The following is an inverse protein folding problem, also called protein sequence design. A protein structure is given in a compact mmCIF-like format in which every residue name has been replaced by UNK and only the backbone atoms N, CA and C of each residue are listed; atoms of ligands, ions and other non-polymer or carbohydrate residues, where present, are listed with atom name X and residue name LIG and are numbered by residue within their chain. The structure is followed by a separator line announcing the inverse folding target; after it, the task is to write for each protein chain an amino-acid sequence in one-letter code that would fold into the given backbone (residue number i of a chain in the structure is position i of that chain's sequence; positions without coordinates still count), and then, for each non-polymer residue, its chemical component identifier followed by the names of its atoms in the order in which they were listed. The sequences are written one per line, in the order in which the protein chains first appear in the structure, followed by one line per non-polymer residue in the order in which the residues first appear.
data_IF_988936238781
#
_entry.id   IF_988936238781
#
_cell.length_a   1.000
_cell.length_b   1.000
_cell.length_c   1.000
_cell.angle_alpha   90.00
_cell.angle_beta   90.00
_cell.angle_gamma   90.00
#
_symmetry.space_group_name_H-M   'P 1'
#
loop_
_entity.id
_entity.type
_entity.pdbx_description
1 polymer ?
#
# COMPACT_ATOMS: atom_id res chain seq x y z
N UNK A 1 -2.27 -14.97 36.56
CA UNK A 1 -1.74 -14.21 35.49
C UNK A 1 -1.96 -14.93 33.87
N UNK A 2 -2.70 -13.44 33.21
CA UNK A 2 -3.61 -14.22 32.27
C UNK A 2 -2.30 -14.36 30.43
N UNK A 3 -1.58 -15.38 30.09
CA UNK A 3 -0.52 -15.26 29.16
C UNK A 3 -1.66 -15.37 28.01
N UNK A 4 -1.78 -14.08 27.62
CA UNK A 4 -2.08 -14.01 26.28
C UNK A 4 -1.05 -14.69 25.02
N UNK A 5 -1.25 -15.65 24.75
CA UNK A 5 -0.69 -16.58 23.52
C UNK A 5 -0.93 -15.52 22.37
N UNK A 6 0.04 -14.61 22.11
CA UNK A 6 -0.25 -13.87 20.84
C UNK A 6 -0.51 -15.05 20.03
N UNK A 7 -1.53 -13.77 18.86
CA UNK A 7 -1.36 -14.48 17.71
C UNK A 7 -0.33 -15.57 16.60
N UNK A 8 0.12 -16.76 15.89
CA UNK A 8 0.99 -17.10 15.64
C UNK A 8 1.72 -15.86 14.29
N UNK A 9 2.94 -15.73 14.06
CA UNK A 9 3.19 -14.83 13.34
C UNK A 9 3.64 -13.60 14.01
N UNK A 10 3.25 -13.51 15.31
CA UNK A 10 2.97 -11.88 15.89
C UNK A 10 4.09 -11.51 16.61
N UNK A 11 4.96 -12.22 16.66
CA UNK A 11 6.28 -11.35 16.93
C UNK A 11 7.28 -11.53 15.68
N UNK A 12 7.68 -10.32 15.57
CA UNK A 12 9.26 -10.07 15.04
C UNK A 12 10.30 -10.30 15.43
N UNK A 13 10.94 -10.82 15.17
CA UNK A 13 12.20 -11.35 15.76
C UNK A 13 13.59 -10.48 14.74
N UNK A 14 14.69 -11.21 15.71
CA UNK A 14 15.75 -10.17 14.90
C UNK A 14 16.29 -10.63 13.44
N UNK A 15 16.62 -10.18 12.60
CA UNK A 15 16.65 -10.96 10.87
C UNK A 15 18.35 -10.71 11.04
N UNK A 16 18.97 -11.26 9.62
CA UNK A 16 19.89 -10.80 9.41
C UNK A 16 20.85 -9.56 8.96
N UNK A 17 21.72 -9.41 8.98
CA UNK A 17 22.31 -7.95 8.40
C UNK A 17 23.03 -8.16 7.46
N UNK A 18 23.21 -7.45 6.67
CA UNK A 18 23.93 -7.52 5.41
C UNK A 18 25.04 -6.06 5.05
N UNK A 19 25.91 -6.26 5.35
CA UNK A 19 26.69 -5.03 5.38
C UNK A 19 27.27 -4.30 3.76
N UNK A 20 27.50 -3.15 3.98
CA UNK A 20 27.79 -2.91 3.06
C UNK A 20 28.95 -2.69 2.03
N UNK A 21 29.44 -3.11 1.12
CA UNK A 21 30.69 -3.35 0.13
C UNK A 21 31.78 -2.11 1.35
N UNK A 22 32.63 -3.02 1.10
CA UNK A 22 34.11 -2.25 1.90
C UNK A 22 34.57 -0.94 1.70
N UNK A 23 34.54 0.11 1.60
CA UNK A 23 34.41 1.67 1.26
C UNK A 23 33.89 2.53 0.85
N UNK A 24 32.65 1.74 1.26
CA UNK A 24 31.28 2.84 0.82
C UNK A 24 31.26 3.62 2.02
N UNK A 25 30.84 5.39 1.67
CA UNK A 25 31.30 6.48 2.63
C UNK A 25 29.71 6.94 2.97
N UNK A 26 28.99 6.26 1.73
CA UNK A 26 27.28 6.89 1.93
C UNK A 26 26.24 5.76 2.14
N UNK A 27 26.67 4.53 3.29
CA UNK A 27 25.55 4.00 3.50
C UNK A 27 24.28 4.18 4.23
N UNK A 28 23.55 3.97 4.14
CA UNK A 28 22.02 4.14 4.28
C UNK A 28 21.36 2.62 5.09
N UNK A 29 21.25 2.58 6.38
CA UNK A 29 20.54 0.97 6.57
C UNK A 29 19.28 0.61 6.76
N UNK A 30 18.83 -0.25 5.40
CA UNK A 30 17.33 -0.65 5.66
C UNK A 30 16.84 -1.95 6.40
N UNK A 31 15.78 -1.19 7.39
CA UNK A 31 15.36 -2.61 8.32
C UNK A 31 14.04 -3.16 7.83
N UNK A 32 14.20 -4.19 7.05
CA UNK A 32 12.92 -4.72 6.43
C UNK A 32 12.45 -6.06 6.97
N UNK A 33 11.00 -5.68 6.73
CA UNK A 33 10.33 -6.59 7.45
C UNK A 33 10.44 -7.96 6.38
N UNK A 34 10.94 -9.39 6.70
CA UNK A 34 10.89 -10.71 6.08
C UNK A 34 9.67 -11.81 6.70
N UNK A 35 9.40 -12.41 5.82
CA UNK A 35 8.66 -13.61 6.50
C UNK A 35 8.35 -14.30 5.00
N UNK A 36 8.40 -15.90 5.37
CA UNK A 36 8.21 -16.79 4.26
C UNK A 36 7.31 -17.59 5.14
N UNK A 37 5.94 -18.24 4.59
CA UNK A 37 5.17 -19.21 4.32
C UNK A 37 5.76 -20.36 4.28
N UNK A 38 6.72 -20.98 4.02
CA UNK A 38 7.40 -21.95 3.76
C UNK A 38 8.09 -22.73 4.68
N UNK A 39 8.91 -21.87 5.45
CA UNK A 39 9.95 -22.17 6.25
C UNK A 39 9.32 -22.18 7.54
N UNK A 40 8.19 -21.93 7.84
CA UNK A 40 7.02 -22.10 9.38
C UNK A 40 7.83 -21.29 10.39
N UNK A 41 8.78 -20.38 10.50
CA UNK A 41 9.44 -19.44 11.09
C UNK A 41 8.19 -18.00 11.36
N UNK A 42 9.15 -17.45 12.63
CA UNK A 42 8.20 -16.26 12.83
C UNK A 42 8.53 -14.99 11.57
N UNK A 43 8.13 -13.89 11.61
CA UNK A 43 8.85 -12.64 10.96
C UNK A 43 10.16 -11.76 11.80
N UNK A 44 10.87 -11.57 10.77
CA UNK A 44 12.46 -10.82 10.89
C UNK A 44 12.02 -9.59 10.68
N UNK A 45 13.29 -8.87 11.23
CA UNK A 45 13.34 -7.68 10.57
C UNK A 45 15.04 -8.04 10.35
N UNK A 46 15.19 -7.82 8.96
CA UNK A 46 16.22 -8.21 8.13
C UNK A 46 17.51 -6.73 8.09
N UNK A 47 18.46 -6.30 8.08
CA UNK A 47 19.02 -4.87 8.19
C UNK A 47 19.91 -5.25 6.92
N UNK A 48 19.62 -3.92 5.45
CA UNK A 48 20.48 -4.08 5.08
C UNK A 48 21.27 -2.66 4.46
N UNK A 49 22.35 -2.92 5.04
CA UNK A 49 23.32 -1.78 4.63
C UNK A 49 23.43 -1.50 2.87
N UNK A 50 23.00 0.14 2.06
CA UNK A 50 23.03 -0.10 0.94
C UNK A 50 24.04 1.36 0.85
N UNK A 51 24.85 0.99 -0.25
CA UNK A 51 25.82 2.70 -0.53
C UNK A 51 24.49 3.45 -1.75
N UNK A 52 24.42 4.55 -1.05
CA UNK A 52 23.76 5.54 -1.75
C UNK A 52 24.27 6.54 -3.39
N UNK A 53 25.85 6.08 -2.52
CA UNK A 53 26.53 6.86 -4.27
C UNK A 53 26.10 5.96 -5.26
N UNK A 54 25.41 4.68 -5.44
CA UNK A 54 25.43 3.89 -6.11
C UNK A 54 23.91 3.40 -5.87
N UNK A 55 23.03 4.43 -5.76
CA UNK A 55 21.76 3.95 -5.54
C UNK A 55 20.52 4.98 -5.72
N UNK A 56 19.54 4.98 -6.60
CA UNK A 56 18.34 5.79 -6.80
C UNK A 56 17.95 6.29 -5.36
N UNK A 57 17.70 7.49 -5.50
CA UNK A 57 17.07 8.24 -4.62
C UNK A 57 15.78 7.97 -3.94
N UNK A 58 14.50 7.08 -4.36
CA UNK A 58 13.68 6.49 -4.18
C UNK A 58 14.24 5.21 -2.85
N UNK A 59 13.10 4.91 -1.83
CA UNK A 59 12.55 4.06 -0.91
C UNK A 59 12.79 2.38 -2.43
N UNK A 60 12.19 2.98 -3.16
CA UNK A 60 11.59 1.42 -4.42
C UNK A 60 13.61 1.17 -5.00
N UNK A 61 14.17 2.39 -5.02
CA UNK A 61 15.61 2.02 -6.14
C UNK A 61 16.23 0.94 -4.63
N UNK A 62 16.27 1.50 -3.53
CA UNK A 62 17.21 0.90 -2.93
C UNK A 62 16.36 -0.74 -2.48
N UNK A 63 15.38 -1.37 -3.09
CA UNK A 63 14.39 -2.00 -2.33
C UNK A 63 14.89 -2.71 -3.40
N UNK A 64 15.08 -2.67 -4.99
CA UNK A 64 14.65 -2.76 -5.99
C UNK A 64 16.86 -3.28 -6.32
N UNK A 65 17.15 -2.33 -5.50
CA UNK A 65 19.22 -2.87 -5.27
C UNK A 65 19.41 -3.77 -4.60
N UNK A 66 18.88 -4.22 -3.46
CA UNK A 66 18.56 -5.32 -2.19
C UNK A 66 18.58 -6.29 -3.40
N UNK A 67 17.43 -6.24 -3.79
CA UNK A 67 17.19 -7.61 -4.63
C UNK A 67 17.84 -8.24 -5.68
N UNK A 68 18.68 -7.23 -6.37
CA UNK A 68 19.14 -7.61 -7.55
C UNK A 68 20.82 -7.75 -7.04
N UNK A 69 20.77 -7.58 -6.01
CA UNK A 69 22.42 -7.20 -5.78
C UNK A 69 23.12 -7.95 -4.11
N UNK A 70 21.76 -8.16 -3.62
CA UNK A 70 22.10 -8.20 -2.04
C UNK A 70 21.79 -9.79 -1.42
N UNK A 71 20.13 -9.79 -1.98
CA UNK A 71 18.70 -11.07 -1.81
C UNK A 71 18.21 -10.96 -2.27
N UNK A 72 18.00 -11.85 -3.10
CA UNK A 72 17.37 -11.94 -4.05
C UNK A 72 15.90 -12.87 -3.76
N UNK A 73 16.00 -12.97 -2.68
CA UNK A 73 14.51 -13.69 -2.04
C UNK A 73 13.51 -12.75 -1.45
N UNK A 74 14.19 -11.36 -1.28
CA UNK A 74 13.26 -9.92 -1.09
C UNK A 74 11.93 -10.02 -2.04
N UNK A 75 11.11 -10.02 -1.42
CA UNK A 75 9.62 -10.07 -2.36
C UNK A 75 8.99 -8.68 -2.23
N UNK A 76 8.34 -7.94 -2.48
CA UNK A 76 7.32 -6.98 -2.74
C UNK A 76 6.95 -6.38 -3.78
N UNK A 77 5.62 -5.76 -4.52
CA UNK A 77 4.73 -5.44 -5.10
C UNK A 77 5.57 -4.17 -5.73
N UNK A 78 5.69 -3.80 -7.33
CA UNK A 78 6.16 -2.17 -7.79
C UNK A 78 5.69 -2.65 -9.03
N UNK A 79 5.37 -1.57 -10.17
CA UNK A 79 5.28 -1.21 -11.37
C UNK A 79 5.83 0.27 -12.12
N UNK A 80 4.95 0.81 -12.07
CA UNK A 80 5.40 1.99 -12.87
C UNK A 80 6.38 3.17 -12.41
N UNK A 81 6.47 3.24 -10.94
CA UNK A 81 7.81 3.91 -10.45
C UNK A 81 7.67 5.40 -10.16
N UNK A 82 6.14 5.81 -10.95
CA UNK A 82 5.93 7.29 -10.88
C UNK A 82 5.06 7.84 -9.65
N UNK A 83 4.33 6.75 -9.03
CA UNK A 83 3.44 6.38 -8.19
C UNK A 83 2.27 6.83 -8.73
N UNK A 84 1.86 6.49 -9.80
CA UNK A 84 0.31 6.42 -10.35
C UNK A 84 -0.45 5.07 -10.27
N UNK A 85 0.45 3.45 -10.32
CA UNK A 85 -0.01 2.44 -10.33
C UNK A 85 -0.66 1.55 -8.46
N UNK A 86 -0.11 2.62 -7.51
CA UNK A 86 -0.57 2.26 -6.08
C UNK A 86 0.51 0.83 -5.93
N UNK A 87 0.86 0.21 -6.47
CA UNK A 87 1.07 -1.64 -6.18
C UNK A 87 1.92 -1.43 -5.11
N UNK A 88 3.26 -0.47 -5.20
CA UNK A 88 4.03 -0.33 -4.03
C UNK A 88 4.30 0.36 -2.82
N UNK A 89 2.37 0.31 -2.53
CA UNK A 89 2.38 0.59 -0.75
C UNK A 89 2.68 0.09 0.07
N UNK A 90 3.31 0.50 1.12
CA UNK A 90 3.97 0.07 2.10
C UNK A 90 4.08 1.01 3.39
N UNK A 91 4.31 0.16 4.70
CA UNK A 91 4.79 1.73 5.75
C UNK A 91 6.48 1.27 5.85
N UNK A 92 6.52 2.98 5.51
CA UNK A 92 8.14 3.43 6.03
C UNK A 92 8.53 4.24 7.15
N UNK A 93 8.91 4.13 7.69
CA UNK A 93 9.55 4.66 9.15
C UNK A 93 8.39 4.96 9.65
N UNK A 94 7.37 3.79 9.84
CA UNK A 94 5.78 4.18 10.53
C UNK A 94 4.84 5.30 10.13
N UNK A 95 5.14 5.65 8.39
CA UNK A 95 3.79 6.12 7.64
C UNK A 95 3.73 5.21 6.58
N UNK A 96 2.35 4.87 6.25
CA UNK A 96 1.91 3.89 4.66
C UNK A 96 1.81 5.54 3.52
N UNK A 97 2.74 4.89 2.73
CA UNK A 97 3.10 6.09 1.49
C UNK A 97 3.41 4.97 0.88
N UNK A 98 3.94 5.34 -1.14
CA UNK A 98 4.53 4.77 -2.04
C UNK A 98 5.94 4.51 -2.37
N UNK A 99 6.54 3.19 -1.82
CA UNK A 99 8.23 3.21 -2.52
C UNK A 99 8.68 4.04 -3.28
N UNK A 100 7.84 4.01 -4.74
CA UNK A 100 8.39 4.60 -5.27
C UNK A 100 8.37 6.47 -5.53
N UNK A 101 7.99 7.19 -4.76
CA UNK A 101 7.51 8.37 -3.71
C UNK A 101 8.45 8.79 -3.14
N UNK A 102 8.72 8.19 -1.94
CA UNK A 102 9.45 7.94 -0.56
C UNK A 102 10.83 8.64 -0.80
N UNK A 103 11.47 9.45 -0.76
CA UNK A 103 12.85 9.65 -0.83
C UNK A 103 13.74 8.92 -0.10
N UNK A 104 14.47 8.62 0.13
CA UNK A 104 15.22 8.09 1.23
C UNK A 104 15.98 9.42 1.99
N UNK A 105 16.38 10.57 1.74
CA UNK A 105 16.75 11.61 2.24
C UNK A 105 15.89 11.92 3.45
N UNK A 106 14.43 11.83 3.03
CA UNK A 106 13.40 12.66 4.10
C UNK A 106 13.18 11.43 5.23
N UNK A 107 14.19 10.26 5.30
CA UNK A 107 13.75 9.21 7.04
C UNK A 107 15.52 9.76 7.20
N UNK A 108 15.76 10.54 8.59
CA UNK A 108 16.88 10.65 8.86
C UNK A 108 17.73 9.57 9.34
N UNK A 109 16.91 8.47 10.31
CA UNK A 109 17.54 7.22 10.41
C UNK A 109 17.61 5.89 9.74
N UNK A 110 17.84 4.94 10.44
CA UNK A 110 17.64 3.68 9.11
C UNK A 110 16.32 3.71 9.02
N UNK A 111 15.64 3.25 7.87
CA UNK A 111 14.76 3.12 6.93
C UNK A 111 13.97 1.91 7.24
N UNK A 112 12.80 1.63 7.82
CA UNK A 112 12.41 0.45 8.89
C UNK A 112 11.05 0.45 7.20
N UNK A 113 11.18 -0.81 6.82
CA UNK A 113 10.08 -0.93 5.99
C UNK A 113 9.36 -2.15 6.30
N UNK A 114 8.00 -2.11 6.38
CA UNK A 114 7.15 -3.01 6.82
C UNK A 114 6.18 -3.48 5.67
N UNK A 115 5.53 -4.30 5.62
CA UNK A 115 4.00 -4.46 4.82
C UNK A 115 2.93 -3.61 4.97
N UNK A 116 1.94 -3.02 4.32
CA UNK A 116 0.89 -1.98 4.72
C UNK A 116 0.08 -2.71 6.35
N UNK A 117 -0.18 -2.08 7.09
CA UNK A 117 -0.74 -2.37 8.77
C UNK A 117 -2.48 -3.16 8.64
N UNK A 118 -2.04 -4.06 9.43
CA UNK A 118 -3.17 -4.69 9.64
C UNK A 118 -4.09 -5.70 8.61
N UNK A 119 -3.13 -5.80 7.16
CA UNK A 119 -3.52 -6.27 6.26
C UNK A 119 -2.57 -8.06 6.50
N UNK A 120 -3.40 -9.49 6.50
CA UNK A 120 -2.48 -10.55 6.51
C UNK A 120 -1.44 -10.08 5.07
N UNK A 121 -0.25 -11.44 5.57
CA UNK A 121 0.95 -10.75 4.84
C UNK A 121 0.78 -12.37 3.48
N UNK A 122 0.91 -12.41 2.77
CA UNK A 122 1.43 -13.31 1.61
C UNK A 122 3.08 -13.70 1.85
N UNK A 123 3.86 -13.31 1.73
CA UNK A 123 5.33 -12.87 1.90
C UNK A 123 5.79 -11.81 1.96
N UNK A 124 7.09 -11.95 2.33
CA UNK A 124 7.81 -10.06 2.94
C UNK A 124 6.78 -9.26 2.85
N UNK A 125 6.99 -8.09 1.89
CA UNK A 125 6.08 -6.65 2.09
C UNK A 125 5.04 -6.95 0.85
N UNK A 126 4.31 -8.24 1.04
CA UNK A 126 3.44 -8.59 -0.11
C UNK A 126 1.90 -8.60 0.65
N UNK A 127 1.45 -7.81 1.03
CA UNK A 127 -0.32 -8.24 1.65
C UNK A 127 -0.87 -8.64 0.94
N UNK A 128 -2.28 -9.25 1.63
CA UNK A 128 -3.19 -9.91 0.53
C UNK A 128 -4.37 -8.89 1.13
N UNK A 129 -4.51 -8.41 -0.53
CA UNK A 129 -5.72 -7.32 -0.71
C UNK A 129 -6.73 -7.58 -0.93
N UNK A 130 -7.47 -8.83 -0.86
CA UNK A 130 -8.10 -9.10 -1.49
C UNK A 130 -9.78 -8.93 -0.93
N UNK A 131 -9.71 -8.69 0.72
CA UNK A 131 -10.48 -7.60 1.40
C UNK A 131 -11.02 -6.57 0.71
N UNK A 132 -10.07 -5.98 0.15
CA UNK A 132 -9.74 -4.74 0.38
C UNK A 132 -10.54 -4.45 -1.04
N UNK A 133 -10.33 -5.02 -2.15
CA UNK A 133 -11.03 -5.16 -3.27
C UNK A 133 -12.08 -5.47 -3.22
N UNK A 134 -12.73 -6.62 -2.36
CA UNK A 134 -14.00 -6.95 -2.36
C UNK A 134 -15.13 -6.24 -2.03
N UNK A 135 -14.24 -5.41 -0.81
CA UNK A 135 -15.03 -4.05 -0.23
C UNK A 135 -15.07 -2.97 -1.46
N UNK A 136 -14.14 -2.78 -2.46
CA UNK A 136 -14.53 -1.44 -3.52
C UNK A 136 -15.34 -2.56 -4.55
N UNK A 137 -15.45 -3.92 -4.98
CA UNK A 137 -16.30 -4.58 -5.94
C UNK A 137 -17.67 -4.21 -4.88
N UNK A 138 -17.86 -4.74 -3.72
CA UNK A 138 -19.26 -4.19 -3.08
C UNK A 138 -20.17 -3.05 -3.45
N UNK A 139 -19.19 -1.68 -3.37
CA UNK A 139 -19.98 -0.32 -3.95
C UNK A 139 -20.17 0.02 -5.14
N UNK A 140 -20.71 -1.67 -6.37
CA UNK A 140 -20.41 -1.33 -7.58
C UNK A 140 -20.25 -0.02 -8.08
N UNK A 141 -18.59 -0.15 -8.30
CA UNK A 141 -17.85 1.46 -8.82
C UNK A 141 -18.05 1.17 -10.28
N UNK A 142 -18.97 1.30 -10.85
CA UNK A 142 -19.62 1.89 -12.53
C UNK A 142 -20.97 2.88 -12.68
N UNK A 143 -21.03 3.10 -13.90
CA UNK A 143 -21.54 4.11 -13.80
C UNK A 143 -23.34 3.35 -13.68
N UNK A 144 -24.49 3.75 -13.10
CA UNK A 144 -25.60 2.89 -13.26
C UNK A 144 -26.50 4.13 -13.68
N UNK A 145 -27.52 3.65 -14.51
CA UNK A 145 -28.99 4.65 -15.26
C UNK A 145 -29.39 3.73 -15.90
N UNK A 146 -31.52 4.00 -15.11
CA UNK A 146 -32.44 3.99 -15.82
C UNK A 146 -32.53 4.08 -16.78
N UNK A 147 -32.01 5.27 -17.26
CA UNK A 147 -32.25 5.72 -18.78
C UNK A 147 -31.29 4.97 -20.01
N UNK A 148 -31.95 5.09 -21.07
CA UNK A 148 -31.58 4.45 -22.12
C UNK A 148 -30.63 5.23 -22.75
N UNK A 149 -29.38 4.52 -22.75
CA UNK A 149 -28.00 5.18 -23.54
C UNK A 149 -28.25 6.27 -24.55
N UNK A 150 -27.95 7.27 -24.65
CA UNK A 150 -28.58 8.71 -25.93
C UNK A 150 -27.51 7.96 -26.82
N UNK A 151 -27.94 8.57 -28.33
CA UNK A 151 -27.38 8.45 -29.21
C UNK A 151 -25.64 9.29 -29.46
N UNK A 152 -25.29 10.18 -28.32
CA UNK A 152 -24.24 10.82 -27.95
C UNK A 152 -23.88 10.81 -26.33
N UNK A 153 -22.33 11.15 -26.42
CA UNK A 153 -21.88 11.45 -24.72
C UNK A 153 -23.10 12.28 -23.67
N UNK A 154 -23.12 11.50 -22.78
CA UNK A 154 -23.89 12.01 -21.59
C UNK A 154 -23.58 13.26 -20.98
N UNK A 155 -24.17 14.62 -21.05
CA UNK A 155 -23.87 15.78 -20.71
C UNK A 155 -23.56 15.89 -19.44
N UNK A 156 -22.66 16.87 -19.17
CA UNK A 156 -22.17 16.89 -17.76
C UNK A 156 -21.12 18.38 -17.88
N UNK A 157 -21.63 19.27 -17.20
CA UNK A 157 -20.74 20.73 -17.00
C UNK A 157 -19.66 20.75 -16.24
N UNK A 158 -18.68 21.69 -16.50
CA UNK A 158 -17.85 21.63 -16.01
C UNK A 158 -17.62 21.90 -14.39
N UNK A 159 -18.84 22.72 -13.81
CA UNK A 159 -18.86 22.61 -12.49
C UNK A 159 -19.38 21.25 -12.04
N UNK A 160 -20.49 20.28 -12.46
CA UNK A 160 -20.64 19.06 -12.04
C UNK A 160 -19.58 18.19 -12.31
N UNK A 161 -18.82 18.15 -13.15
CA UNK A 161 -17.25 17.69 -13.38
C UNK A 161 -16.36 18.11 -11.98
N UNK A 162 -16.05 19.07 -11.79
CA UNK A 162 -15.29 19.57 -10.87
C UNK A 162 -15.49 19.18 -9.24
N UNK A 163 -16.86 18.39 -9.20
CA UNK A 163 -17.28 17.80 -8.26
C UNK A 163 -16.41 16.73 -7.76
N UNK A 164 -16.18 16.18 -8.95
CA UNK A 164 -15.19 14.51 -8.94
C UNK A 164 -13.78 14.87 -8.58
N UNK A 165 -13.49 15.81 -8.68
CA UNK A 165 -11.42 16.58 -8.42
C UNK A 165 -11.23 15.96 -7.32
N UNK A 166 -10.36 15.60 -6.95
CA UNK A 166 -9.86 14.75 -5.31
C UNK A 166 -10.27 13.11 -5.13
N UNK A 167 -11.28 12.93 -5.65
CA UNK A 167 -12.12 11.63 -5.96
C UNK A 167 -11.59 10.92 -6.59
N UNK A 168 -11.83 10.96 -8.28
CA UNK A 168 -10.88 9.58 -9.29
C UNK A 168 -9.77 9.61 -9.34
N UNK A 169 -8.78 10.64 -8.66
CA UNK A 169 -7.40 10.31 -8.62
C UNK A 169 -6.90 9.42 -7.60
N UNK A 170 -7.95 8.80 -6.84
CA UNK A 170 -7.21 7.48 -5.76
C UNK A 170 -7.00 6.24 -6.66
N UNK A 171 -5.32 6.15 -6.64
CA UNK A 171 -5.02 4.79 -7.26
C UNK A 171 -4.75 3.33 -6.78
N UNK A 172 -6.32 3.18 -5.71
CA UNK A 172 -6.57 2.11 -5.02
C UNK A 172 -5.21 1.49 -4.41
N UNK A 173 -4.53 2.44 -3.74
CA UNK A 173 -3.18 2.10 -2.92
C UNK A 173 -3.19 0.92 -1.39
N UNK A 174 -4.74 2.04 -0.95
CA UNK A 174 -4.78 1.22 0.20
C UNK A 174 -4.07 1.91 1.65
N UNK A 175 -3.40 2.51 1.12
CA UNK A 175 -2.58 3.53 2.31
C UNK A 175 -3.54 3.92 3.41
N UNK A 176 -4.62 4.83 2.99
CA UNK A 176 -5.30 5.18 3.86
C UNK A 176 -6.09 4.61 4.83
N UNK A 177 -6.95 3.08 4.13
CA UNK A 177 -7.04 2.19 4.93
C UNK A 177 -6.72 1.46 5.93
N UNK A 178 -5.33 1.45 5.42
CA UNK A 178 -4.60 0.21 6.27
C UNK A 178 -3.77 1.17 7.11
N UNK A 179 -3.82 2.41 7.30
CA UNK A 179 -3.53 3.53 7.80
C UNK A 179 -5.17 3.65 9.35
N UNK A 180 -6.40 3.31 8.59
CA UNK A 180 -6.88 4.23 9.88
C UNK A 180 -7.23 2.56 11.01
N UNK A 181 -7.29 2.69 12.22
CA UNK A 181 -7.41 2.13 13.38
C UNK A 181 -8.83 1.61 13.59
N UNK A 182 -10.12 2.14 12.85
CA UNK A 182 -11.48 1.72 12.72
C UNK A 182 -11.06 0.31 11.61
N UNK A 183 -10.69 0.80 10.78
CA UNK A 183 -10.15 -0.42 9.57
C UNK A 183 -9.64 -1.77 10.35
N UNK A 184 -8.43 -1.12 10.88
CA UNK A 184 -7.50 -2.38 11.56
C UNK A 184 -8.39 -3.50 12.93
N UNK A 185 -9.54 -2.70 13.18
CA UNK A 185 -10.79 -3.44 14.24
C UNK A 185 -11.57 -3.99 13.75
N UNK A 186 -12.24 -3.27 12.46
CA UNK A 186 -13.81 -3.83 11.87
C UNK A 186 -13.43 -3.90 10.44
N UNK A 187 -12.65 -4.27 10.14
CA UNK A 187 -12.38 -4.41 8.24
C UNK A 187 -13.34 -4.84 7.86
N UNK A 188 -13.91 -5.96 8.67
CA UNK A 188 -15.10 -7.13 8.34
C UNK A 188 -16.49 -6.72 7.73
N UNK A 189 -16.55 -5.37 8.63
CA UNK A 189 -18.04 -4.48 8.44
C UNK A 189 -17.76 -3.50 7.83
N UNK A 190 -16.58 -2.86 8.33
CA UNK A 190 -16.55 -1.31 7.81
C UNK A 190 -16.01 -1.39 6.64
N UNK A 191 -15.86 -0.45 5.74
CA UNK A 191 -15.57 -0.93 3.89
C UNK A 191 -14.19 0.28 4.05
N UNK A 192 -13.69 1.30 4.68
CA UNK A 192 -12.70 2.03 4.80
C UNK A 192 -12.41 2.87 3.83
N UNK A 193 -11.84 4.00 4.38
CA UNK A 193 -11.70 5.31 3.59
C UNK A 193 -11.50 4.89 2.07
N UNK A 194 -10.92 4.45 1.61
CA UNK A 194 -10.61 3.92 0.12
C UNK A 194 -12.30 3.69 -1.03
N UNK A 195 -13.23 2.65 -0.37
CA UNK A 195 -14.19 2.31 -0.36
C UNK A 195 -14.86 3.64 -0.44
N UNK A 196 -14.91 4.04 0.61
CA UNK A 196 -15.89 5.15 0.94
C UNK A 196 -15.81 6.34 0.12
N UNK A 197 -14.36 6.72 -0.21
CA UNK A 197 -14.26 7.59 -1.23
C UNK A 197 -14.90 7.34 -3.05
N UNK A 198 -14.61 6.35 -2.62
CA UNK A 198 -15.39 6.08 -4.46
C UNK A 198 -16.30 5.97 -4.42
N UNK A 199 -17.38 5.64 -3.04
CA UNK A 199 -18.75 5.37 -3.39
C UNK A 199 -18.98 6.95 -3.40
N UNK A 200 -18.78 7.61 -2.47
CA UNK A 200 -18.91 8.95 -2.64
C UNK A 200 -18.43 9.77 -4.13
N UNK A 201 -17.67 9.43 -4.91
CA UNK A 201 -17.46 9.36 -6.45
C UNK A 201 -18.22 8.90 -6.75
N UNK A 202 -19.29 8.06 -7.00
CA UNK A 202 -20.38 8.19 -7.61
C UNK A 202 -21.39 8.26 -7.16
N UNK A 203 -21.94 8.34 -5.77
CA UNK A 203 -23.20 9.32 -5.56
C UNK A 203 -22.78 10.95 -5.95
N UNK A 204 -22.06 11.36 -6.26
CA UNK A 204 -21.95 12.64 -6.76
C UNK A 204 -21.81 13.20 -7.84
N UNK A 205 -21.30 11.79 -9.00
CA UNK A 205 -21.69 12.22 -10.62
C UNK A 205 -22.64 12.29 -11.17
N UNK A 206 -22.90 13.24 -11.67
CA UNK A 206 -24.25 14.12 -12.02
C UNK A 206 -24.72 12.76 -12.73
N UNK A 207 -23.97 11.93 -13.37
CA UNK A 207 -24.20 11.33 -14.78
C UNK A 207 -24.78 9.80 -13.85
N UNK A 208 -24.50 9.99 -12.73
CA UNK A 208 -25.36 8.27 -12.08
C UNK A 208 -26.42 8.98 -11.40
N UNK A 209 -27.71 7.72 -12.02
CA UNK A 209 -28.92 7.64 -11.04
C UNK A 209 -29.50 7.16 -10.19
N UNK A 210 -28.69 6.18 -9.65
CA UNK A 210 -28.63 5.36 -8.58
C UNK A 210 -27.97 5.83 -7.07
N UNK A 211 -28.43 6.89 -7.04
CA UNK A 211 -27.50 7.77 -5.78
C UNK A 211 -28.22 6.92 -4.44
N UNK A 212 -29.47 7.07 -4.95
CA UNK A 212 -30.18 6.81 -3.61
C UNK A 212 -30.09 5.04 -3.78
N UNK A 213 -29.99 4.31 -3.74
CA UNK A 213 -29.68 3.04 -3.73
C UNK A 213 -28.00 2.91 -3.42
N UNK A 214 -27.18 3.92 -3.40
CA UNK A 214 -25.73 3.97 -2.78
C UNK A 214 -25.93 4.15 -1.13
N UNK A 215 -26.87 4.82 -0.64
CA UNK A 215 -26.66 4.91 0.78
C UNK A 215 -27.45 4.36 1.81
#
# INVERSE_FOLDING_TARGET
MVEFSLPRNSKVGVGSTYRAPKGAKNVKSFRVYRWNPDDKKNPSLDTYEVDMDSCGPMVLDALIKIKDEIDATLTFRRSCREGVCGSCAMNIDGTNTLACTKFVSEVKRDVKIYPLPHAPVIKDLVPDLSQLYSQYAAIEPWLKTDSSPPDRERLQSPDERKNLDGLYECILCFCCSTSCPSYWWNSDRYLGPAALLQAYRWITDSRDESAGDRL
#
